data_IF_008874406743
#
_entry.id   IF_008874406743
#
_cell.length_a   1.000
_cell.length_b   1.000
_cell.length_c   1.000
_cell.angle_alpha   90.00
_cell.angle_beta   90.00
_cell.angle_gamma   90.00
#
_symmetry.space_group_name_H-M   'P 1'
#
loop_
_entity.id
_entity.type
_entity.pdbx_description
1 polymer ?
#
# COMPACT_ATOMS: atom_id res chain seq x y z
N UNK A 1 0.78 17.20 -7.49
CA UNK A 1 1.90 16.73 -7.39
C UNK A 1 1.31 15.42 -6.87
N UNK A 2 1.82 14.07 -6.94
CA UNK A 2 1.00 13.07 -7.11
C UNK A 2 1.71 12.13 -5.74
N UNK A 3 0.49 11.69 -4.87
CA UNK A 3 1.66 10.68 -3.59
C UNK A 3 0.47 9.98 -3.27
N UNK A 4 0.95 8.95 -2.96
CA UNK A 4 0.18 7.76 -2.25
C UNK A 4 1.02 7.68 -0.57
N UNK A 5 -0.04 7.74 0.60
CA UNK A 5 0.48 7.19 2.02
C UNK A 5 -0.08 6.29 2.36
N UNK A 6 0.86 5.77 3.16
CA UNK A 6 0.34 4.44 4.29
C UNK A 6 0.52 4.62 5.42
N UNK A 7 -0.07 4.51 6.14
CA UNK A 7 0.03 4.57 7.39
C UNK A 7 -0.75 2.91 8.35
N UNK A 8 0.18 3.02 9.41
CA UNK A 8 -0.44 1.44 10.05
C UNK A 8 -0.29 1.55 11.13
N UNK A 9 -1.57 0.93 11.73
CA UNK A 9 -1.75 1.20 13.47
C UNK A 9 -1.93 -0.28 13.99
N UNK A 10 -1.29 -0.85 14.69
CA UNK A 10 -1.24 -2.29 15.49
C UNK A 10 -2.47 -2.22 16.17
N UNK A 11 -2.87 -3.12 16.42
CA UNK A 11 -3.73 -3.52 18.15
C UNK A 11 -3.48 -2.94 19.02
N UNK A 12 -3.95 -2.81 20.14
CA UNK A 12 -3.41 -2.85 21.40
C UNK A 12 -2.97 -3.63 21.70
N UNK A 13 -3.41 -5.10 21.91
CA UNK A 13 -3.20 -6.66 22.34
C UNK A 13 -1.86 -7.01 21.88
N UNK A 14 -0.92 -6.26 20.85
CA UNK A 14 -0.25 -6.24 20.29
C UNK A 14 1.06 -6.03 21.38
N UNK A 15 0.79 -4.94 22.42
CA UNK A 15 1.77 -4.47 23.31
C UNK A 15 1.88 -4.96 24.08
N UNK A 16 0.19 -6.05 24.53
CA UNK A 16 -0.21 -6.39 25.97
C UNK A 16 0.62 -8.12 25.93
N UNK A 17 1.62 -8.25 26.48
CA UNK A 17 2.21 -9.69 26.78
C UNK A 17 1.36 -10.64 27.82
N UNK A 18 0.62 -10.26 28.57
CA UNK A 18 -1.19 -10.45 28.80
C UNK A 18 -2.34 -11.16 28.27
N UNK A 19 -2.57 -10.12 26.61
CA UNK A 19 -2.86 -10.53 26.07
C UNK A 19 -2.42 -11.69 24.82
N UNK A 20 -3.11 -12.90 24.20
CA UNK A 20 -2.84 -13.13 22.66
C UNK A 20 -2.67 -11.85 22.26
N UNK A 21 -1.35 -12.06 21.41
CA UNK A 21 -1.09 -10.84 20.43
C UNK A 21 -1.53 -10.92 19.25
N UNK A 22 -2.24 -10.32 18.76
CA UNK A 22 -3.32 -9.92 17.42
C UNK A 22 -2.12 -9.46 16.06
N UNK A 23 -1.83 -10.34 15.59
CA UNK A 23 -1.03 -9.99 14.24
C UNK A 23 -1.80 -8.94 13.59
N UNK A 24 -3.01 -8.86 13.61
CA UNK A 24 -3.65 -7.88 12.80
C UNK A 24 -3.53 -6.22 13.21
N UNK A 25 -3.76 -5.46 11.94
CA UNK A 25 -3.48 -3.62 12.21
C UNK A 25 -4.11 -3.48 11.18
N UNK A 26 -4.58 -1.78 11.55
CA UNK A 26 -5.31 -0.71 10.25
C UNK A 26 -4.07 -0.20 9.36
N UNK A 27 -4.63 -0.90 8.02
CA UNK A 27 -3.24 -0.41 7.14
C UNK A 27 -4.62 0.73 6.45
N UNK A 28 -4.14 2.17 7.16
CA UNK A 28 -4.60 2.81 6.14
C UNK A 28 -3.93 3.76 4.80
N UNK A 29 -4.63 3.51 3.79
CA UNK A 29 -4.23 4.02 2.74
C UNK A 29 -4.88 5.63 1.93
N UNK A 30 -3.99 6.63 1.62
CA UNK A 30 -4.71 8.01 1.24
C UNK A 30 -3.44 8.06 0.11
N UNK A 31 -4.23 8.91 -1.09
CA UNK A 31 -4.01 8.72 -2.66
C UNK A 31 -4.67 10.01 -3.04
N UNK A 32 -3.72 10.87 -3.36
CA UNK A 32 -3.73 12.23 -4.08
C UNK A 32 -2.56 12.15 -5.00
N UNK A 33 -3.71 13.05 -6.13
CA UNK A 33 -2.86 13.43 -7.66
C UNK A 33 -3.79 14.75 -7.98
N UNK A 34 -3.09 15.63 -9.37
CA UNK A 34 -3.77 16.90 -9.46
C UNK A 34 -5.57 17.05 -9.27
N UNK A 35 -5.45 15.72 -9.82
CA UNK A 35 -7.48 15.92 -10.07
C UNK A 35 -8.57 14.72 -9.28
N UNK A 36 -7.47 13.89 -8.41
CA UNK A 36 -7.80 13.13 -7.75
C UNK A 36 -7.56 12.69 -6.33
N UNK A 37 -8.55 12.41 -5.68
CA UNK A 37 -8.23 11.81 -4.14
C UNK A 37 -8.79 10.82 -3.59
N UNK A 38 -8.31 10.28 -2.72
CA UNK A 38 -8.94 9.13 -2.02
C UNK A 38 -8.32 8.43 -0.92
N UNK A 39 -9.55 7.83 0.08
CA UNK A 39 -8.71 7.50 1.08
C UNK A 39 -9.51 6.65 2.07
N UNK A 40 -9.10 5.67 2.84
CA UNK A 40 -9.28 4.47 3.25
C UNK A 40 -8.57 3.76 4.03
N UNK A 41 -8.58 2.32 4.55
CA UNK A 41 -8.05 1.02 5.11
C UNK A 41 -8.82 -0.02 5.22
N UNK A 42 -7.93 -0.91 5.72
CA UNK A 42 -8.19 -2.38 6.02
C UNK A 42 -7.98 -2.93 7.49
N UNK A 43 -7.95 -3.72 7.88
CA UNK A 43 -6.87 -4.77 8.86
C UNK A 43 -6.72 -5.79 8.16
N UNK A 44 -5.38 -5.26 8.29
CA UNK A 44 -4.11 -6.95 7.77
C UNK A 44 -3.38 -7.09 8.45
N UNK A 45 -2.61 -8.59 8.26
CA UNK A 45 -1.58 -8.40 8.91
C UNK A 45 0.10 -7.77 8.64
N UNK A 46 0.34 -7.29 9.65
CA UNK A 46 1.41 -6.53 9.77
C UNK A 46 2.74 -7.22 8.99
N UNK A 47 2.60 -8.29 9.01
CA UNK A 47 3.69 -9.82 8.18
C UNK A 47 3.67 -8.92 6.37
N UNK A 48 1.99 -9.10 6.00
CA UNK A 48 1.94 -8.57 4.66
C UNK A 48 2.30 -7.36 4.19
N UNK A 49 2.09 -6.28 5.25
CA UNK A 49 2.81 -4.96 5.06
C UNK A 49 4.10 -4.83 4.73
N UNK A 50 4.91 -5.85 4.86
CA UNK A 50 6.17 -5.88 5.93
C UNK A 50 6.65 -6.70 4.27
N UNK A 51 6.27 -7.53 3.67
CA UNK A 51 6.73 -8.55 2.62
C UNK A 51 6.15 -7.90 1.35
N UNK A 52 5.23 -7.03 0.98
CA UNK A 52 4.93 -6.31 0.63
C UNK A 52 6.55 -5.01 0.16
N UNK A 53 6.53 -4.29 1.28
CA UNK A 53 7.64 -3.73 1.56
C UNK A 53 9.12 -4.23 1.11
N UNK A 54 9.35 -5.41 1.04
CA UNK A 54 10.16 -6.41 0.81
C UNK A 54 10.69 -6.57 -0.90
N UNK A 55 9.31 -6.71 -1.53
CA UNK A 55 8.75 -6.47 -2.79
C UNK A 55 9.25 -5.74 -3.73
N UNK A 56 9.26 -4.83 -3.16
CA UNK A 56 9.58 -3.30 -3.77
C UNK A 56 11.32 -2.97 -4.14
N UNK A 57 11.79 -3.66 -3.54
CA UNK A 57 13.20 -4.03 -3.67
C UNK A 57 13.64 -5.09 -5.22
N UNK A 58 12.90 -5.54 -5.95
CA UNK A 58 12.87 -6.36 -7.34
C UNK A 58 13.40 -4.87 -8.46
N UNK A 59 14.38 -5.80 -8.63
CA UNK A 59 15.00 -5.36 -10.25
C UNK A 59 15.38 -6.28 -11.90
N UNK A 60 14.86 -5.90 -12.79
CA UNK A 60 13.57 -4.66 -12.71
C UNK A 60 12.22 -5.60 -12.83
N UNK A 61 11.11 -4.34 -12.96
CA UNK A 61 9.87 -4.77 -12.24
C UNK A 61 9.97 -4.95 -14.04
N UNK A 62 8.98 -6.30 -14.30
CA UNK A 62 8.52 -6.70 -15.65
C UNK A 62 7.08 -6.89 -16.06
N UNK A 63 6.20 -6.81 -17.04
CA UNK A 63 4.75 -6.75 -17.27
C UNK A 63 4.10 -8.33 -16.51
N UNK A 64 5.33 -9.03 -16.67
CA UNK A 64 5.01 -10.52 -16.32
C UNK A 64 4.65 -10.76 -15.04
N UNK A 65 5.83 -9.68 -14.43
CA UNK A 65 6.40 -9.82 -12.84
C UNK A 65 6.09 -8.67 -11.90
N UNK A 66 4.58 -8.12 -11.99
CA UNK A 66 4.39 -6.71 -11.26
C UNK A 66 4.64 -7.24 -9.74
N UNK A 67 4.42 -6.18 -9.41
CA UNK A 67 4.49 -5.61 -7.79
C UNK A 67 3.18 -5.59 -7.46
N UNK A 68 2.41 -6.33 -6.57
CA UNK A 68 1.01 -6.43 -6.20
C UNK A 68 0.91 -6.74 -4.83
N UNK A 69 -0.10 -5.05 -4.19
CA UNK A 69 -0.31 -5.35 -2.54
C UNK A 69 -1.61 -5.25 -2.96
N UNK A 70 -2.15 -6.59 -2.07
CA UNK A 70 -3.94 -6.23 -1.97
C UNK A 70 -4.22 -6.99 -0.54
N UNK A 71 -5.43 -6.30 -0.56
CA UNK A 71 -5.65 -6.14 0.82
C UNK A 71 -7.33 -6.35 1.07
N UNK A 72 -8.24 -7.09 1.64
CA UNK A 72 -9.78 -7.15 1.07
C UNK A 72 -10.22 -8.52 2.47
N UNK A 73 -11.68 -8.45 1.97
CA UNK A 73 -12.17 -9.92 2.70
C UNK A 73 -11.92 -11.22 1.87
N UNK A 74 -12.43 -12.14 1.95
CA UNK A 74 -12.25 -13.24 1.20
C UNK A 74 -11.54 -13.51 0.19
N UNK A 75 -12.25 -13.45 -1.09
CA UNK A 75 -11.54 -13.50 -2.11
C UNK A 75 -10.79 -12.54 -2.66
N UNK A 76 -10.79 -11.39 -1.95
CA UNK A 76 -10.14 -10.19 -2.20
C UNK A 76 -10.26 -10.08 -3.89
N UNK A 77 -11.33 -9.91 -4.21
CA UNK A 77 -11.60 -9.51 -5.57
C UNK A 77 -13.54 -8.86 -5.58
N UNK A 78 -13.55 -7.75 -6.57
CA UNK A 78 -15.08 -7.12 -6.81
C UNK A 78 -15.21 -6.39 -5.08
N UNK A 79 -16.10 -6.66 -4.79
CA UNK A 79 -16.46 -6.05 -3.51
C UNK A 79 -15.63 -6.39 -2.25
N UNK A 80 -15.22 -7.88 -2.42
CA UNK A 80 -14.22 -8.14 -1.28
C UNK A 80 -12.70 -7.56 -1.38
N UNK A 81 -12.36 -7.02 -2.34
CA UNK A 81 -11.31 -5.86 -2.52
C UNK A 81 -11.05 -4.37 -2.05
N UNK A 82 -10.41 -4.47 -0.71
CA UNK A 82 -10.82 -2.94 -0.24
C UNK A 82 -9.34 -2.23 -0.70
N UNK A 83 -7.87 -2.44 -0.80
CA UNK A 83 -7.09 -2.01 -0.78
C UNK A 83 -6.32 -2.73 -1.64
N UNK A 84 -5.69 -2.28 -3.03
CA UNK A 84 -4.88 -2.27 -4.28
C UNK A 84 -3.43 -1.39 -4.36
N UNK A 85 -2.56 -1.55 -4.42
CA UNK A 85 -1.59 -1.26 -5.09
C UNK A 85 -1.07 -2.41 -6.38
N UNK A 86 -0.80 -1.94 -7.44
CA UNK A 86 -0.05 -2.77 -8.38
C UNK A 86 0.62 -1.60 -9.34
N UNK A 87 2.35 -2.40 -9.07
CA UNK A 87 3.21 -1.21 -9.98
C UNK A 87 4.33 -2.51 -11.02
N UNK A 88 3.84 -1.22 -11.89
CA UNK A 88 3.82 -1.75 -13.38
C UNK A 88 5.14 -0.97 -14.02
N UNK A 89 5.92 -1.53 -15.06
CA UNK A 89 6.77 -0.78 -15.98
C UNK A 89 5.63 0.52 -17.13
N UNK A 90 5.65 1.46 -16.54
CA UNK A 90 5.59 2.45 -17.26
C UNK A 90 5.55 2.58 -18.96
N UNK A 91 6.96 2.57 -19.22
CA UNK A 91 7.48 2.51 -20.28
C UNK A 91 8.98 1.98 -20.36
N UNK A 92 9.67 1.91 -21.34
CA UNK A 92 10.66 1.82 -21.81
C UNK A 92 11.79 2.07 -21.03
N UNK A 93 11.79 3.35 -20.32
CA UNK A 93 12.73 4.35 -19.63
C UNK A 93 12.78 3.74 -18.28
N UNK A 94 12.32 2.77 -17.76
CA UNK A 94 12.64 2.44 -16.40
C UNK A 94 11.24 3.32 -15.44
N UNK A 95 10.53 4.23 -16.25
CA UNK A 95 9.53 5.18 -15.12
C UNK A 95 8.36 3.71 -14.82
N UNK A 96 7.99 3.96 -13.65
CA UNK A 96 6.79 2.56 -12.91
C UNK A 96 5.16 3.25 -13.07
N UNK A 97 4.53 2.60 -13.53
CA UNK A 97 3.08 3.06 -13.41
C UNK A 97 2.76 2.52 -12.19
N UNK A 98 2.16 3.20 -10.99
CA UNK A 98 1.11 2.83 -9.74
C UNK A 98 -0.30 2.75 -10.05
N UNK A 99 -0.66 1.74 -10.53
CA UNK A 99 -2.52 1.83 -9.78
C UNK A 99 -2.70 1.87 -8.36
N UNK A 100 -3.79 2.18 -8.40
CA UNK A 100 -4.50 2.02 -6.93
C UNK A 100 -5.73 1.76 -6.98
N UNK A 101 -6.08 1.19 -5.87
CA UNK A 101 -7.52 1.23 -5.76
C UNK A 101 -7.63 1.30 -3.74
N UNK A 102 -8.83 1.77 -3.06
CA UNK A 102 -9.25 2.27 -2.21
C UNK A 102 -10.79 2.10 -2.27
N UNK A 103 -10.95 1.10 -1.63
CA UNK A 103 -12.79 0.70 -1.43
C UNK A 103 -13.61 1.51 -0.40
N UNK A 104 -14.29 1.65 0.08
CA UNK A 104 -15.07 2.37 1.93
C UNK A 104 -15.36 1.27 2.22
N UNK A 105 -14.58 1.04 3.92
CA UNK A 105 -14.52 0.09 4.76
C UNK A 105 -15.63 -0.25 5.07
N UNK A 106 -17.59 0.85 4.88
CA UNK A 106 -18.10 0.43 5.32
C UNK A 106 -19.27 0.66 4.70
N UNK A 107 -18.66 0.81 3.42
CA UNK A 107 -19.32 0.83 1.64
C UNK A 107 -18.37 0.67 0.71
N UNK A 108 -18.30 -0.74 0.53
CA UNK A 108 -16.91 -1.58 -0.48
C UNK A 108 -17.27 -0.79 -1.82
N UNK A 109 -18.39 -0.46 -2.35
CA UNK A 109 -18.76 0.25 -3.85
C UNK A 109 -18.57 1.64 -3.54
N UNK A 110 -18.73 2.31 -2.79
CA UNK A 110 -18.02 3.70 -2.53
C UNK A 110 -16.35 3.57 -2.93
N UNK A 111 -15.81 3.56 -4.28
CA UNK A 111 -14.20 3.01 -4.54
C UNK A 111 -13.49 3.83 -5.71
N UNK A 112 -12.42 4.41 -5.28
CA UNK A 112 -11.48 5.20 -5.61
C UNK A 112 -10.37 4.57 -6.60
N UNK A 113 -10.60 4.64 -7.83
CA UNK A 113 -9.26 3.81 -8.84
C UNK A 113 -8.88 4.86 -9.29
N UNK A 114 -7.51 4.83 -8.85
CA UNK A 114 -6.29 5.88 -10.31
C UNK A 114 -5.00 5.31 -10.29
N UNK A 115 -4.40 6.37 -10.89
CA UNK A 115 -2.57 5.84 -11.21
C UNK A 115 -2.01 7.05 -11.24
N UNK A 116 -1.11 6.88 -10.72
CA UNK A 116 0.19 8.00 -11.41
C UNK A 116 1.52 6.85 -11.43
N UNK A 117 2.57 8.07 -12.37
CA UNK A 117 4.08 7.41 -12.41
C UNK A 117 4.74 7.87 -11.29
N UNK A 118 6.01 6.77 -11.16
CA UNK A 118 6.99 6.81 -10.38
C UNK A 118 8.08 6.89 -11.19
N UNK A 119 9.26 6.62 -10.06
CA UNK A 119 10.46 6.28 -10.77
C UNK A 119 11.19 5.58 -9.70
N UNK A 120 12.30 4.15 -9.89
CA UNK A 120 12.87 3.56 -8.71
C UNK A 120 13.39 3.96 -7.84
N UNK A 121 13.60 5.18 -7.84
CA UNK A 121 14.72 5.76 -6.65
C UNK A 121 13.38 6.20 -5.77
N UNK A 122 11.96 6.89 -6.29
CA UNK A 122 10.98 7.03 -5.41
C UNK A 122 10.23 5.68 -4.58
N UNK A 123 10.28 5.12 -5.56
CA UNK A 123 9.94 3.43 -5.26
C UNK A 123 10.89 2.68 -3.91
N UNK A 124 12.13 2.74 -4.33
CA UNK A 124 13.18 2.94 -2.96
C UNK A 124 13.21 3.57 -1.69
N UNK A 125 13.17 4.71 -1.86
CA UNK A 125 12.42 5.68 -0.71
C UNK A 125 11.58 5.33 -0.23
N UNK A 126 10.34 5.13 -0.62
CA UNK A 126 8.81 4.46 -0.49
C UNK A 126 9.07 2.81 0.52
N UNK A 127 9.76 2.07 0.17
CA UNK A 127 10.54 1.07 0.37
C UNK A 127 10.83 1.12 1.90
N UNK A 128 11.94 2.29 1.71
CA UNK A 128 12.53 2.20 3.13
C UNK A 128 11.72 2.79 4.02
N UNK A 129 10.73 3.68 3.62
CA UNK A 129 10.08 4.51 4.73
C UNK A 129 8.88 3.22 5.15
N UNK A 130 8.68 2.23 4.57
CA UNK A 130 7.77 1.06 4.98
C UNK A 130 8.68 0.26 6.24
N UNK A 131 9.80 0.23 5.31
CA UNK A 131 10.58 -0.67 6.42
C UNK A 131 10.68 0.15 8.42
N UNK A 132 10.87 1.38 7.98
CA UNK A 132 10.56 2.40 8.94
C UNK A 132 9.22 2.31 9.59
N UNK A 133 8.28 2.10 9.47
CA UNK A 133 7.12 2.29 9.50
C UNK A 133 6.90 1.16 10.04
N UNK A 134 6.92 0.26 9.44
CA UNK A 134 6.98 -1.47 10.25
C UNK A 134 7.81 -1.56 11.97
N UNK A 135 8.65 -0.68 11.85
CA UNK A 135 9.54 -0.77 12.90
C UNK A 135 9.01 0.80 13.93
N UNK A 136 7.92 0.66 13.84
CA UNK A 136 7.42 2.14 14.38
C UNK A 136 8.03 3.03 14.71
N UNK A 137 8.81 3.41 13.89
CA UNK A 137 9.78 4.60 13.82
C UNK A 137 9.46 6.09 13.51
N UNK A 138 8.03 6.05 12.20
CA UNK A 138 7.56 6.54 11.34
C UNK A 138 6.16 6.14 11.47
N UNK A 139 5.74 7.74 11.47
CA UNK A 139 3.68 7.13 11.47
C UNK A 139 3.18 7.26 10.00
N UNK A 140 3.95 7.53 8.69
CA UNK A 140 3.63 7.03 7.82
C UNK A 140 4.54 6.69 6.68
N UNK A 141 4.59 6.00 5.49
CA UNK A 141 5.61 5.77 4.35
C UNK A 141 4.43 6.36 3.10
N UNK A 142 5.30 7.29 2.38
CA UNK A 142 4.63 8.25 0.98
C UNK A 142 5.72 7.67 -0.68
N UNK A 143 4.80 7.62 -0.89
CA UNK A 143 5.15 7.21 -2.03
C UNK A 143 4.99 8.36 -2.80
N UNK A 144 5.75 9.10 -3.55
CA UNK A 144 6.04 10.24 -4.41
C UNK A 144 5.97 10.19 -6.34
N UNK A 145 4.76 10.52 -6.91
CA UNK A 145 4.90 10.39 -8.01
C UNK A 145 5.49 11.81 -9.02
N UNK A 146 5.63 11.47 -10.50
CA UNK A 146 6.00 12.12 -11.21
C UNK A 146 5.12 13.22 -12.38
#
# INVERSE_FOLDING_TARGET
MSMLTLRYQYDSSFFDPKQPRDDFGWLGMKVETDRFSGNGGFWVQWQDVREFGEALSAFPITPDHPIVGQWGYEMQMGDDLILRIDIVPANKRGDLAIHFEVAGYALPWDRARCSFTTKYPDLEAFRADIAVLMDRKAEEAILVGI
#
